data_IF_921543501744
#
_entry.id   IF_921543501744
#
_cell.length_a   1.000
_cell.length_b   1.000
_cell.length_c   1.000
_cell.angle_alpha   90.00
_cell.angle_beta   90.00
_cell.angle_gamma   90.00
#
_symmetry.space_group_name_H-M   'P 1'
#
loop_
_entity.id
_entity.type
_entity.pdbx_description
1 polymer ?
#
# COMPACT_ATOMS: atom_id res chain seq x y z
N UNK A 1 27.24 -9.84 -12.14
CA UNK A 1 26.43 -9.65 -13.84
C UNK A 1 25.34 -10.30 -12.91
N UNK A 2 24.61 -8.89 -12.33
CA UNK A 2 22.99 -9.21 -12.01
C UNK A 2 21.99 -9.57 -13.17
N UNK A 3 21.90 -11.18 -12.60
CA UNK A 3 21.01 -11.76 -13.90
C UNK A 3 19.74 -11.43 -14.16
N UNK A 4 19.22 -10.18 -13.93
CA UNK A 4 18.01 -9.46 -14.75
C UNK A 4 17.59 -10.28 -16.09
N UNK A 5 16.64 -11.05 -15.95
CA UNK A 5 15.94 -11.37 -17.67
C UNK A 5 14.76 -10.51 -17.51
N UNK A 6 14.86 -9.97 -18.74
CA UNK A 6 13.53 -9.45 -19.48
C UNK A 6 12.59 -10.23 -19.20
N UNK A 7 12.23 -11.40 -18.95
CA UNK A 7 10.89 -12.10 -18.44
C UNK A 7 10.84 -11.51 -16.64
N UNK A 8 11.82 -11.84 -16.35
CA UNK A 8 12.11 -11.41 -14.57
C UNK A 8 11.17 -9.36 -14.65
N UNK A 9 11.91 -8.85 -15.38
CA UNK A 9 11.24 -7.57 -15.54
C UNK A 9 9.90 -7.67 -15.72
N UNK A 10 9.28 -8.08 -16.66
CA UNK A 10 7.89 -8.15 -16.95
C UNK A 10 6.69 -8.27 -15.76
N UNK A 11 7.19 -9.34 -15.11
CA UNK A 11 6.42 -10.12 -13.96
C UNK A 11 6.69 -8.80 -12.78
N UNK A 12 7.53 -8.09 -12.72
CA UNK A 12 7.35 -7.25 -12.20
C UNK A 12 6.56 -5.74 -11.92
N UNK A 13 5.92 -5.88 -13.34
CA UNK A 13 4.48 -4.90 -13.75
C UNK A 13 3.08 -5.55 -12.86
N UNK A 14 3.25 -7.03 -12.80
CA UNK A 14 2.29 -7.40 -12.18
C UNK A 14 1.73 -7.31 -10.64
N UNK A 15 2.28 -6.95 -9.69
CA UNK A 15 2.24 -6.48 -8.71
C UNK A 15 1.48 -5.05 -8.42
N UNK A 16 2.48 -4.40 -9.31
CA UNK A 16 1.98 -2.78 -9.23
C UNK A 16 0.74 -2.73 -9.94
N UNK A 17 0.72 -3.34 -11.05
CA UNK A 17 -1.07 -3.41 -11.85
C UNK A 17 -2.10 -4.19 -10.60
N UNK A 18 -1.36 -4.72 -9.66
CA UNK A 18 -2.20 -5.34 -8.70
C UNK A 18 -2.82 -4.77 -7.65
N UNK A 19 -2.06 -3.93 -6.66
CA UNK A 19 -2.06 -2.97 -6.21
C UNK A 19 -2.81 -1.78 -6.75
N UNK A 20 -2.08 -1.40 -8.14
CA UNK A 20 -3.15 -0.02 -8.23
C UNK A 20 -4.65 -0.66 -8.77
N UNK A 21 -5.06 -1.27 -9.08
CA UNK A 21 -6.54 -2.05 -9.18
C UNK A 21 -6.80 -2.13 -7.98
N UNK A 22 -6.25 -2.45 -7.31
CA UNK A 22 -6.62 -2.69 -5.46
C UNK A 22 -6.96 -1.47 -4.95
N UNK A 23 -6.56 -0.41 -5.02
CA UNK A 23 -6.28 0.87 -4.28
C UNK A 23 -7.24 1.81 -5.18
N UNK A 24 -7.85 1.52 -6.62
CA UNK A 24 -8.62 2.16 -7.22
C UNK A 24 -9.93 1.58 -6.91
N UNK A 25 -10.09 0.26 -6.27
CA UNK A 25 -11.60 -0.23 -6.22
C UNK A 25 -11.87 0.59 -4.61
N UNK A 26 -10.68 0.51 -3.64
CA UNK A 26 -11.24 1.14 -2.24
C UNK A 26 -11.33 2.59 -2.85
N UNK A 27 -10.20 3.28 -3.63
CA UNK A 27 -10.37 4.59 -3.84
C UNK A 27 -12.03 4.63 -4.01
N UNK A 28 -12.81 4.08 -4.60
CA UNK A 28 -14.18 4.06 -4.89
C UNK A 28 -15.00 4.06 -4.29
N UNK A 29 -15.04 2.86 -3.57
CA UNK A 29 -15.80 2.61 -1.96
C UNK A 29 -15.47 3.16 -0.90
N UNK A 30 -14.26 3.94 -0.89
CA UNK A 30 -14.30 4.49 0.17
C UNK A 30 -14.11 6.42 0.05
N UNK A 31 -14.59 6.34 -0.52
CA UNK A 31 -14.58 8.40 -1.22
C UNK A 31 -15.73 8.85 -0.66
N UNK A 32 -16.84 8.40 -1.06
CA UNK A 32 -18.23 8.73 -0.14
C UNK A 32 -17.81 8.71 1.55
N UNK A 33 -16.88 7.56 2.08
CA UNK A 33 -16.84 7.03 3.51
C UNK A 33 -15.37 8.01 4.35
N UNK A 34 -14.95 9.12 3.31
CA UNK A 34 -13.48 9.45 3.57
C UNK A 34 -13.75 11.40 3.52
N UNK A 35 -13.05 12.02 4.92
CA UNK A 35 -13.05 13.25 4.75
C UNK A 35 -12.50 13.79 3.22
N UNK A 36 -12.46 15.03 2.66
CA UNK A 36 -11.54 15.19 1.37
C UNK A 36 -10.22 15.06 1.83
N UNK A 37 -9.79 15.60 2.94
CA UNK A 37 -8.07 15.52 3.53
C UNK A 37 -7.76 13.93 3.74
N UNK A 38 -8.56 13.21 3.97
CA UNK A 38 -8.05 11.63 4.06
C UNK A 38 -8.11 10.94 2.78
N UNK A 39 -9.27 11.52 1.82
CA UNK A 39 -8.84 11.18 0.56
C UNK A 39 -8.18 11.23 0.05
N UNK A 40 -7.88 12.48 0.03
CA UNK A 40 -6.95 13.06 -0.67
C UNK A 40 -5.58 12.18 -0.14
N UNK A 41 -4.83 12.16 1.07
CA UNK A 41 -4.12 11.64 1.43
C UNK A 41 -3.61 9.80 0.99
N UNK A 42 -4.97 9.15 1.10
CA UNK A 42 -4.83 7.63 0.36
C UNK A 42 -4.58 7.50 -1.25
N UNK A 43 -5.41 8.41 -1.60
CA UNK A 43 -4.83 8.66 -3.56
C UNK A 43 -3.75 8.99 -3.65
N UNK A 44 -3.30 10.17 -2.71
CA UNK A 44 -1.96 10.53 -3.06
C UNK A 44 -0.59 9.73 -2.80
N UNK A 45 -1.20 8.75 -1.47
CA UNK A 45 -0.39 7.60 -1.51
C UNK A 45 -0.07 6.31 -2.18
N UNK A 46 -1.34 5.96 -2.95
CA UNK A 46 -1.67 5.14 -3.81
C UNK A 46 -1.19 5.57 -5.09
N UNK A 47 -1.40 6.99 -5.35
CA UNK A 47 -0.59 6.87 -6.88
C UNK A 47 1.04 6.99 -6.71
N UNK A 48 1.68 7.57 -5.40
CA UNK A 48 2.93 7.23 -5.11
C UNK A 48 3.55 5.89 -5.57
N UNK A 49 2.62 4.75 -4.40
CA UNK A 49 3.08 3.56 -4.41
C UNK A 49 3.56 3.03 -6.04
N UNK A 50 2.34 3.45 -6.70
CA UNK A 50 1.98 3.10 -7.86
C UNK A 50 2.85 3.59 -8.72
N UNK A 51 3.31 4.73 -8.87
CA UNK A 51 4.19 5.50 -9.60
C UNK A 51 5.86 4.72 -9.57
N UNK A 52 6.53 4.77 -8.20
CA UNK A 52 7.79 4.23 -7.74
C UNK A 52 7.58 2.82 -8.06
N UNK A 53 6.71 1.72 -8.03
CA UNK A 53 6.70 0.76 -8.91
C UNK A 53 7.06 0.64 -10.10
N UNK A 54 6.05 1.55 -10.91
CA UNK A 54 6.35 1.35 -12.00
C UNK A 54 7.70 1.78 -12.88
N UNK A 55 8.33 3.48 -12.18
CA UNK A 55 9.66 3.30 -12.20
C UNK A 55 10.63 2.04 -11.79
N UNK A 56 10.51 1.45 -10.68
CA UNK A 56 11.58 -0.02 -10.35
C UNK A 56 11.39 -0.77 -11.55
N UNK A 57 9.92 -1.12 -11.70
CA UNK A 57 10.02 -2.15 -13.19
C UNK A 57 10.75 -1.85 -14.44
N UNK A 58 10.15 -0.34 -14.61
CA UNK A 58 11.35 0.40 -15.91
C UNK A 58 12.74 0.17 -15.70
N UNK A 59 13.28 0.84 -14.75
CA UNK A 59 14.13 0.43 -14.48
C UNK A 59 15.46 -0.90 -14.86
N UNK A 60 14.18 -2.67 -14.15
CA UNK A 60 14.60 -3.40 -14.54
C UNK A 60 14.59 -3.76 -15.80
N UNK A 61 13.59 -3.09 -16.33
CA UNK A 61 13.70 -3.60 -17.86
C UNK A 61 14.58 -2.93 -18.80
N UNK A 62 15.08 -1.82 -18.77
CA UNK A 62 16.51 -1.21 -19.84
C UNK A 62 17.03 -1.25 -19.22
N UNK A 63 17.23 -1.81 -17.96
CA UNK A 63 18.67 -2.83 -17.62
C UNK A 63 18.88 -3.78 -18.22
N UNK A 64 18.10 -4.72 -18.00
CA UNK A 64 17.87 -5.92 -18.95
C UNK A 64 17.52 -5.92 -20.32
N UNK A 65 17.75 -4.93 -21.04
CA UNK A 65 17.85 -4.76 -22.08
C UNK A 65 19.14 -4.38 -22.85
N UNK A 66 20.03 -3.93 -21.99
CA UNK A 66 21.43 -3.34 -21.97
C UNK A 66 21.18 -1.89 -22.23
N UNK A 67 20.45 -1.18 -21.88
CA UNK A 67 20.06 0.09 -23.25
C UNK A 67 20.85 1.42 -22.53
N UNK A 68 20.52 0.98 -20.97
CA UNK A 68 21.49 1.97 -19.92
C UNK A 68 20.99 1.88 -18.42
N UNK A 69 21.97 2.05 -17.88
CA UNK A 69 21.62 1.80 -16.32
C UNK A 69 21.72 3.38 -15.66
N UNK A 70 20.22 3.66 -15.33
CA UNK A 70 20.04 4.56 -14.88
C UNK A 70 19.43 4.53 -13.61
N UNK A 71 20.79 4.10 -12.57
CA UNK A 71 20.47 3.85 -11.01
C UNK A 71 19.84 5.17 -9.87
N UNK A 72 19.49 6.49 -10.38
CA UNK A 72 18.78 7.28 -10.07
C UNK A 72 17.07 6.66 -10.10
N UNK A 73 17.09 6.35 -11.23
CA UNK A 73 15.11 6.08 -11.05
C UNK A 73 15.06 4.64 -9.71
N UNK A 74 16.17 3.97 -10.05
CA UNK A 74 16.26 2.62 -8.12
C UNK A 74 16.25 3.37 -6.97
N UNK A 75 17.03 4.49 -6.63
CA UNK A 75 17.10 5.56 -5.80
C UNK A 75 15.82 6.31 -5.29
N UNK A 76 15.19 6.78 -6.69
CA UNK A 76 13.50 7.40 -5.90
C UNK A 76 12.87 6.66 -5.35
N UNK A 77 12.65 5.12 -6.00
CA UNK A 77 11.90 4.16 -5.94
C UNK A 77 11.80 3.93 -4.48
N UNK A 78 12.52 4.27 -3.73
CA UNK A 78 12.35 3.89 -2.04
C UNK A 78 12.55 5.11 -1.29
N UNK A 79 12.35 6.49 -1.51
CA UNK A 79 11.61 7.53 -1.01
C UNK A 79 10.12 7.41 -1.15
N UNK A 80 10.12 7.35 -2.85
CA UNK A 80 8.67 7.23 -3.05
C UNK A 80 7.43 6.82 -2.64
N UNK A 81 7.79 5.21 -2.51
CA UNK A 81 7.06 4.07 -1.92
C UNK A 81 7.09 4.23 -0.54
N UNK A 82 8.32 4.85 -0.11
CA UNK A 82 7.70 4.69 1.70
C UNK A 82 7.02 6.25 1.98
N UNK A 83 6.68 7.19 1.57
CA UNK A 83 6.37 8.16 1.34
C UNK A 83 4.77 7.83 1.22
N UNK A 84 4.73 7.00 0.18
CA UNK A 84 3.37 6.38 -0.31
C UNK A 84 2.69 5.87 0.20
N UNK A 85 3.55 4.73 1.02
CA UNK A 85 2.65 3.69 2.24
C UNK A 85 2.02 5.13 3.23
N UNK A 86 3.06 5.45 3.72
CA UNK A 86 2.84 6.45 4.86
C UNK A 86 1.28 7.29 4.45
N UNK A 87 1.64 8.17 3.35
CA UNK A 87 0.29 8.76 3.01
C UNK A 87 -1.17 7.77 3.01
N UNK A 88 -1.14 6.49 2.81
CA UNK A 88 -2.15 5.82 2.44
C UNK A 88 -2.34 5.06 3.89
N UNK A 89 -1.14 4.84 4.67
CA UNK A 89 -1.84 4.21 6.00
C UNK A 89 -2.26 5.81 6.92
N UNK A 90 -2.15 7.04 6.94
CA UNK A 90 -2.56 7.66 7.48
C UNK A 90 -3.99 8.31 6.88
N UNK A 91 -4.38 7.73 5.19
CA UNK A 91 -5.25 7.57 5.19
C UNK A 91 -6.27 7.33 5.78
N UNK A 92 -5.61 6.08 5.72
CA UNK A 92 -6.50 4.98 6.07
C UNK A 92 -6.94 5.02 7.87
N UNK A 93 -6.09 5.21 8.54
CA UNK A 93 -6.11 6.19 10.05
C UNK A 93 -6.70 7.18 9.96
N UNK A 94 -6.87 8.27 9.55
CA UNK A 94 -8.26 9.58 9.53
C UNK A 94 -9.24 9.17 9.42
N UNK A 95 -9.53 7.97 8.50
CA UNK A 95 -11.39 7.24 8.22
C UNK A 95 -11.65 6.36 9.34
N UNK A 96 -10.45 6.09 10.66
CA UNK A 96 -10.87 5.17 11.54
C UNK A 96 -10.71 6.10 12.91
N UNK A 97 -10.41 7.14 12.77
CA UNK A 97 -10.47 7.87 14.32
C UNK A 97 -10.59 8.97 13.90
N UNK A 98 -11.19 10.32 13.19
CA UNK A 98 -11.74 11.27 12.95
C UNK A 98 -13.24 10.76 12.52
N UNK A 99 -13.96 11.64 13.89
CA UNK A 99 -15.36 12.09 13.70
C UNK A 99 -15.33 13.01 11.87
N UNK A 100 -16.31 11.97 11.12
CA UNK A 100 -16.42 12.78 9.58
C UNK A 100 -17.52 13.98 9.91
N UNK A 101 -16.76 14.69 10.97
CA UNK A 101 -17.89 15.94 11.04
C UNK A 101 -17.38 17.12 9.91
N UNK A 102 -18.23 17.49 9.35
CA UNK A 102 -18.18 18.33 8.03
C UNK A 102 -17.62 18.85 7.19
N UNK A 103 -17.80 18.88 6.08
CA UNK A 103 -17.64 19.15 4.88
C UNK A 103 -16.61 20.58 4.76
N UNK A 104 -15.70 20.82 5.97
CA UNK A 104 -14.69 22.01 6.29
C UNK A 104 -13.52 21.56 6.84
N UNK A 105 -12.28 21.25 6.56
CA UNK A 105 -11.26 21.28 7.17
C UNK A 105 -10.68 20.02 6.79
N UNK A 106 -9.94 19.81 5.67
CA UNK A 106 -8.14 20.07 5.52
C UNK A 106 -7.36 20.10 4.78
N UNK A 107 -6.62 21.17 4.15
CA UNK A 107 -5.75 20.99 3.28
C UNK A 107 -4.44 20.55 3.80
N UNK A 108 -4.53 19.33 4.16
CA UNK A 108 -3.02 18.74 5.08
C UNK A 108 -2.14 18.91 3.79
N UNK A 109 -1.60 19.49 3.10
CA UNK A 109 -0.39 19.86 2.66
C UNK A 109 0.72 18.76 3.81
N UNK A 110 0.31 17.85 3.73
CA UNK A 110 1.98 17.24 4.66
C UNK A 110 3.31 17.30 3.63
N UNK A 111 3.86 18.26 3.52
CA UNK A 111 5.11 18.37 2.65
C UNK A 111 5.98 16.90 3.36
N UNK A 112 6.41 15.77 2.42
CA UNK A 112 7.06 14.87 3.31
C UNK A 112 8.19 15.03 3.34
N UNK A 113 8.49 14.92 4.61
CA UNK A 113 9.90 15.05 5.06
C UNK A 113 10.68 14.23 4.37
N UNK A 114 12.06 15.10 4.21
CA UNK A 114 13.12 14.76 3.22
C UNK A 114 13.85 14.52 4.37
N UNK A 115 14.07 12.93 4.75
CA UNK A 115 14.76 12.14 5.56
C UNK A 115 16.34 12.23 4.64
N UNK A 116 17.20 11.95 5.27
CA UNK A 116 18.52 11.23 5.00
C UNK A 116 18.57 9.93 5.65
N UNK A 117 18.20 8.47 5.20
CA UNK A 117 18.19 7.83 5.72
C UNK A 117 17.42 6.65 5.84
N UNK A 118 18.11 5.46 4.69
CA UNK A 118 17.48 3.98 4.71
C UNK A 118 17.04 3.33 5.64
N UNK A 119 17.27 3.42 6.82
CA UNK A 119 16.30 2.71 8.15
C UNK A 119 14.86 3.31 8.31
N UNK A 120 15.21 4.94 8.40
CA UNK A 120 13.31 5.98 8.39
C UNK A 120 12.85 5.61 7.30
N UNK A 121 13.47 5.58 6.00
CA UNK A 121 12.07 5.13 5.51
C UNK A 121 11.76 3.52 5.32
N UNK A 122 12.64 2.53 5.75
CA UNK A 122 11.87 1.19 5.74
C UNK A 122 11.09 1.52 6.85
N UNK A 123 11.25 2.09 7.95
CA UNK A 123 10.45 2.18 9.46
C UNK A 123 8.92 2.56 9.28
N UNK A 124 8.51 3.79 8.12
CA UNK A 124 7.61 4.95 7.88
C UNK A 124 6.79 4.08 6.75
N UNK A 125 7.57 2.98 5.67
CA UNK A 125 6.81 2.31 4.89
C UNK A 125 6.44 1.26 5.51
N UNK A 126 7.37 0.41 6.50
CA UNK A 126 6.60 -0.73 7.71
C UNK A 126 5.20 0.10 8.30
N UNK A 127 5.48 0.68 8.64
CA UNK A 127 4.29 1.86 10.09
C UNK A 127 3.32 1.88 8.74
N UNK A 128 3.49 2.82 7.36
CA UNK A 128 2.41 2.89 6.93
C UNK A 128 1.71 2.18 5.87
N UNK A 129 2.48 0.85 5.54
CA UNK A 129 1.62 -0.17 5.32
C UNK A 129 0.84 -1.07 6.37
N UNK A 130 1.47 -1.07 7.12
CA UNK A 130 1.05 -1.78 8.69
C UNK A 130 -0.08 -0.97 8.79
N UNK A 131 -0.46 0.68 8.60
CA UNK A 131 -1.71 1.29 9.18
C UNK A 131 -2.81 1.25 8.16
N UNK A 132 -2.41 0.88 6.97
CA UNK A 132 -3.48 0.42 5.72
C UNK A 132 -3.80 -0.66 5.99
N UNK A 133 -3.40 -1.82 5.98
CA UNK A 133 -3.69 -3.20 6.24
C UNK A 133 -4.52 -3.54 7.25
N UNK A 134 -3.89 -2.52 8.43
CA UNK A 134 -4.74 -2.77 9.74
C UNK A 134 -6.19 -2.66 9.76
N UNK A 135 -5.61 -0.76 8.87
CA UNK A 135 -7.12 0.09 8.62
C UNK A 135 -8.12 -0.90 8.11
N UNK A 136 -7.74 -1.44 6.95
CA UNK A 136 -8.48 -2.65 5.80
C UNK A 136 -9.35 -4.14 6.81
N UNK A 137 -8.56 -4.02 7.91
CA UNK A 137 -8.91 -5.14 8.48
C UNK A 137 -9.65 -4.41 10.16
N UNK A 138 -9.67 -3.72 10.61
CA UNK A 138 -10.75 -3.13 11.12
C UNK A 138 -12.10 -2.53 9.88
N UNK A 139 -12.01 -2.41 9.14
CA UNK A 139 -13.23 -2.03 7.71
C UNK A 139 -13.81 -3.52 7.78
N UNK A 140 -13.03 -4.56 7.61
CA UNK A 140 -13.68 -5.93 7.13
C UNK A 140 -13.98 -6.32 8.83
N UNK A 141 -13.99 -6.41 9.61
CA UNK A 141 -14.47 -6.63 11.26
C UNK A 141 -15.52 -5.68 10.86
N UNK A 142 -16.05 -4.57 11.12
CA UNK A 142 -17.00 -3.53 11.14
C UNK A 142 -18.23 -4.16 10.01
N UNK A 143 -17.53 -4.50 8.95
CA UNK A 143 -18.13 -5.15 7.58
C UNK A 143 -19.21 -6.61 8.31
N UNK A 144 -18.61 -7.20 9.40
CA UNK A 144 -18.56 -8.59 9.87
C UNK A 144 -18.04 -9.45 9.05
N UNK A 145 -16.83 -9.19 8.48
CA UNK A 145 -16.17 -9.95 7.16
C UNK A 145 -15.23 -10.52 7.84
N UNK A 146 -15.20 -11.03 9.23
CA UNK A 146 -13.26 -11.44 9.80
C UNK A 146 -12.86 -12.24 9.25
N UNK A 147 -13.42 -12.98 8.17
CA UNK A 147 -12.55 -14.47 7.48
C UNK A 147 -11.71 -13.61 6.18
N UNK A 148 -12.39 -12.51 5.42
CA UNK A 148 -11.55 -11.71 4.56
C UNK A 148 -10.24 -11.13 5.11
N UNK A 149 -10.37 -10.26 6.02
CA UNK A 149 -9.13 -9.88 7.28
C UNK A 149 -7.76 -10.81 6.52
N UNK A 150 -7.73 -12.28 6.78
CA UNK A 150 -6.43 -13.41 6.35
C UNK A 150 -5.85 -12.58 5.48
N UNK A 151 -6.56 -12.01 4.36
CA UNK A 151 -6.20 -11.84 2.80
C UNK A 151 -4.92 -10.63 3.22
N UNK A 152 -5.28 -9.55 3.76
CA UNK A 152 -4.71 -7.98 4.26
C UNK A 152 -3.80 -8.69 5.56
N UNK A 153 -3.91 -9.44 6.16
CA UNK A 153 -2.85 -10.08 7.09
C UNK A 153 -1.98 -10.63 5.98
N UNK A 154 -1.83 -11.41 5.67
CA UNK A 154 -0.92 -12.55 4.83
C UNK A 154 -0.66 -11.57 3.40
N UNK A 155 -1.02 -10.74 2.96
CA UNK A 155 -1.01 -9.60 2.57
C UNK A 155 0.46 -8.53 2.75
N UNK A 156 0.40 -8.20 4.16
CA UNK A 156 1.29 -7.54 5.17
C UNK A 156 2.51 -8.57 5.46
N UNK A 157 2.11 -9.94 5.63
CA UNK A 157 3.54 -11.06 5.89
C UNK A 157 3.95 -11.22 4.88
N UNK A 158 3.74 -10.95 3.77
CA UNK A 158 4.09 -11.37 2.47
C UNK A 158 5.27 -9.90 2.05
N UNK A 159 4.61 -8.98 2.63
CA UNK A 159 5.10 -7.48 2.12
C UNK A 159 6.40 -7.24 3.19
N UNK A 160 6.20 -7.90 4.48
CA UNK A 160 7.58 -7.95 5.30
C UNK A 160 8.39 -8.96 4.85
N UNK A 161 8.27 -10.23 4.29
CA UNK A 161 9.08 -11.38 3.86
C UNK A 161 9.56 -10.76 2.96
N UNK A 162 9.36 -9.87 1.97
CA UNK A 162 10.18 -8.64 0.74
C UNK A 162 11.27 -8.39 1.62
N UNK A 163 10.78 -7.29 2.36
CA UNK A 163 11.73 -6.70 3.01
C UNK A 163 12.99 -7.15 3.39
N UNK A 164 12.81 -8.36 4.10
CA UNK A 164 13.67 -9.66 4.74
C UNK A 164 14.81 -10.45 3.47
N UNK A 165 13.85 -10.69 2.21
CA UNK A 165 14.59 -11.23 0.91
C UNK A 165 15.37 -9.63 0.74
N UNK A 166 14.74 -8.85 0.80
CA UNK A 166 15.45 -7.56 0.45
C UNK A 166 17.03 -7.31 0.83
N UNK A 167 16.84 -7.81 1.93
CA UNK A 167 18.53 -7.63 2.80
C UNK A 167 19.39 -8.86 2.30
N UNK A 168 19.20 -10.09 1.70
CA UNK A 168 19.87 -11.17 1.37
C UNK A 168 20.81 -10.56 0.00
N UNK A 169 21.58 -11.59 -0.07
CA UNK A 169 22.45 -11.12 -1.11
C UNK A 169 21.41 -11.80 -2.44
N UNK A 170 21.17 -11.22 -3.27
CA UNK A 170 20.24 -11.21 -4.69
C UNK A 170 21.14 -11.80 -5.83
N UNK A 171 22.71 -11.98 -5.77
CA UNK A 171 23.76 -12.84 -6.76
C UNK A 171 23.14 -13.68 -7.35
N UNK A 172 21.99 -14.80 -6.73
CA UNK A 172 21.58 -15.42 -7.10
C UNK A 172 20.13 -15.68 -7.94
N UNK A 173 20.10 -15.63 -9.38
CA UNK A 173 18.65 -15.66 -9.54
C UNK A 173 17.70 -16.66 -9.18
N UNK A 174 17.23 -17.38 -8.39
CA UNK A 174 16.75 -18.03 -7.63
C UNK A 174 16.11 -17.05 -6.85
N UNK A 175 17.03 -16.01 -5.91
CA UNK A 175 16.30 -15.48 -4.83
C UNK A 175 15.59 -14.05 -5.48
N UNK A 176 15.99 -13.88 -6.82
CA UNK A 176 15.06 -12.93 -7.46
C UNK A 176 13.71 -12.85 -7.79
N UNK A 177 13.62 -14.83 -8.38
CA UNK A 177 12.27 -15.08 -8.40
C UNK A 177 11.37 -14.87 -7.34
N UNK A 178 12.01 -15.74 -6.02
CA UNK A 178 11.35 -15.84 -4.80
C UNK A 178 10.68 -14.44 -4.56
N UNK A 179 11.61 -13.56 -4.87
CA UNK A 179 11.28 -12.30 -3.77
C UNK A 179 10.00 -11.42 -5.19
N UNK A 180 10.16 -11.93 -6.06
CA UNK A 180 9.28 -11.55 -7.23
C UNK A 180 7.60 -12.15 -7.28
N UNK A 181 7.80 -13.29 -6.70
CA UNK A 181 6.75 -14.29 -6.51
C UNK A 181 6.00 -13.92 -5.03
N UNK A 182 6.99 -14.07 -4.04
CA UNK A 182 6.34 -13.39 -2.74
C UNK A 182 5.29 -11.91 -2.89
N UNK A 183 6.08 -11.22 -3.89
CA UNK A 183 5.76 -9.62 -4.01
C UNK A 183 4.69 -9.90 -4.81
N UNK A 184 4.32 -11.11 -6.06
CA UNK A 184 3.16 -11.09 -6.85
C UNK A 184 2.30 -11.69 -5.98
N UNK A 185 2.31 -12.52 -4.94
CA UNK A 185 1.21 -13.08 -3.95
C UNK A 185 1.17 -12.16 -3.34
N UNK A 186 1.61 -11.44 -2.85
CA UNK A 186 0.94 -10.18 -1.80
C UNK A 186 0.09 -9.35 -2.11
N UNK A 187 0.23 -8.91 -3.12
CA UNK A 187 -0.36 -7.75 -4.19
C UNK A 187 -1.43 -8.10 -4.52
N UNK A 188 -1.23 -9.50 -5.34
CA UNK A 188 -2.35 -10.50 -5.72
C UNK A 188 -3.68 -10.61 -4.30
N UNK A 189 -2.84 -10.98 -3.15
CA UNK A 189 -4.06 -10.97 -1.78
C UNK A 189 -4.43 -9.95 -1.29
N UNK A 190 -3.54 -8.68 -1.48
CA UNK A 190 -4.25 -7.08 -1.83
C UNK A 190 -5.58 -6.92 -2.54
N UNK A 191 -5.17 -7.12 -3.73
CA UNK A 191 -6.28 -6.90 -4.32
C UNK A 191 -7.46 -8.10 -4.45
N UNK A 192 -7.28 -9.00 -3.84
CA UNK A 192 -8.48 -9.92 -3.88
C UNK A 192 -8.93 -9.19 -2.01
N UNK A 193 -8.61 -9.35 -1.17
CA UNK A 193 -8.93 -8.33 -0.35
C UNK A 193 -10.04 -7.23 -0.67
N UNK A 194 -9.32 -6.03 -1.36
CA UNK A 194 -9.90 -5.16 -1.89
C UNK A 194 -11.72 -5.50 -2.58
N UNK A 195 -11.04 -6.55 -3.74
CA UNK A 195 -12.13 -6.79 -4.36
C UNK A 195 -13.45 -7.81 -3.99
N UNK A 196 -13.21 -8.23 -2.95
CA UNK A 196 -14.22 -8.99 -1.64
C UNK A 196 -14.63 -7.77 -0.91
N UNK A 197 -13.86 -6.93 0.07
CA UNK A 197 -15.03 -6.23 0.18
C UNK A 197 -15.56 -5.28 -0.64
N UNK A 198 -15.07 -4.97 -1.66
CA UNK A 198 -16.13 -3.97 -3.20
C UNK A 198 -17.40 -5.48 -3.29
N UNK A 199 -17.10 -6.54 -3.14
CA UNK A 199 -18.28 -7.25 -3.77
C UNK A 199 -19.79 -7.69 -2.13
N UNK A 200 -19.18 -7.18 -1.15
CA UNK A 200 -19.79 -7.20 -0.19
C UNK A 200 -20.47 -5.82 -0.03
N UNK A 201 -20.40 -5.17 -0.81
CA UNK A 201 -21.05 -3.47 -0.68
C UNK A 201 -20.63 -2.74 0.31
N UNK A 202 -19.02 -2.60 0.38
CA UNK A 202 -18.27 -1.98 1.03
C UNK A 202 -18.65 -0.04 0.44
N UNK A 203 -18.84 -0.12 -1.01
CA UNK A 203 -19.87 1.30 -0.98
C UNK A 203 -21.27 1.71 -0.11
N UNK A 204 -21.93 0.97 -0.07
CA UNK A 204 -23.39 1.19 0.60
C UNK A 204 -23.36 0.82 2.04
N UNK A 205 -22.00 0.03 2.66
CA UNK A 205 -22.06 0.01 4.13
C UNK A 205 -22.09 1.31 4.94
N UNK A 206 -22.64 2.17 5.91
CA UNK A 206 -22.62 2.92 6.78
C UNK A 206 -21.57 2.78 7.76
N UNK A 207 -20.26 3.04 7.84
CA UNK A 207 -19.69 3.08 9.08
C UNK A 207 -20.36 4.07 9.99
N UNK A 208 -21.54 3.31 11.19
CA UNK A 208 -21.49 3.92 12.04
C UNK A 208 -20.80 2.91 12.86
N UNK A 209 -20.29 4.82 13.69
CA UNK A 209 -19.61 4.47 14.55
C UNK A 209 -20.03 4.31 16.08
N UNK A 210 -19.53 3.35 16.67
CA UNK A 210 -20.18 2.90 18.08
C UNK A 210 -20.60 4.20 18.81
N UNK A 211 -21.23 5.04 18.83
CA UNK A 211 -21.25 5.87 20.06
C UNK A 211 -20.75 5.07 21.41
N UNK A 212 -19.44 5.62 21.63
CA UNK A 212 -19.11 5.00 23.00
C UNK A 212 -20.00 5.22 23.89
N UNK A 213 -20.35 4.54 24.72
CA UNK A 213 -21.62 4.84 25.99
C UNK A 213 -21.63 5.27 26.69
N UNK A 214 -21.91 6.88 26.90
CA UNK A 214 -22.26 7.36 27.76
C UNK A 214 -22.46 6.71 29.12
N UNK A 215 -21.04 6.81 29.79
CA UNK A 215 -21.70 5.97 31.35
C UNK A 215 -21.44 7.64 31.68
N UNK A 216 -23.30 7.62 32.22
CA UNK A 216 -23.87 8.52 32.70
C UNK A 216 -23.80 7.07 34.14
N UNK A 217 -22.53 7.23 34.95
CA UNK A 217 -22.47 6.94 36.23
C UNK A 217 -23.04 8.24 37.50
N UNK A 218 -24.56 7.78 37.78
CA UNK A 218 -25.25 8.56 38.69
C UNK A 218 -24.19 8.13 40.41
#
# INVERSE_FOLDING_TARGET
MKDFSVGMALVDFLPVIFFAAGAVLLMRDLYNKMSKGAFALFAAGAIDITCAGMLKACYKLLYAAGVCDFEALNTLFFPMQSIGFLLAGVGMLALLCHKQAGRGGAAYAVAPPLFSGTFVFVALMVAGLGLMDAGLCIVAAKMKQKKWMVLFILSFACSLGMGYLSSQDFTEASMNWIAQGVNLVGQGLFLLGAWVLHQHKLADFHLQQEKHGSRTAA
#
